data_IF_599244097902
#
_entry.id   IF_599244097902
#
_cell.length_a   1.000
_cell.length_b   1.000
_cell.length_c   1.000
_cell.angle_alpha   90.00
_cell.angle_beta   90.00
_cell.angle_gamma   90.00
#
_symmetry.space_group_name_H-M   'P 1'
#
loop_
_entity.id
_entity.type
_entity.pdbx_description
1 polymer ?
#
# COMPACT_ATOMS: atom_id res chain seq x y z
N UNK A 1 33.76 30.82 3.03
CA UNK A 1 35.12 30.70 3.19
C UNK A 1 35.49 31.33 1.88
N UNK A 2 34.82 31.50 0.67
CA UNK A 2 35.66 31.90 -0.57
C UNK A 2 35.62 33.45 -0.74
N UNK A 3 34.94 34.08 0.35
CA UNK A 3 34.91 35.76 0.26
C UNK A 3 36.46 36.20 0.61
N UNK A 4 37.14 35.77 1.23
CA UNK A 4 38.65 35.56 1.73
C UNK A 4 39.56 35.81 0.58
N UNK A 5 39.25 34.91 -0.58
CA UNK A 5 40.43 34.54 -1.91
C UNK A 5 40.35 35.45 -2.80
N UNK A 6 39.67 36.30 -3.17
CA UNK A 6 39.30 37.75 -3.71
C UNK A 6 40.07 38.87 -3.51
N UNK A 7 39.99 39.19 -2.22
CA UNK A 7 40.46 40.54 -1.88
C UNK A 7 41.87 40.84 -1.63
N UNK A 8 42.91 39.18 -1.94
CA UNK A 8 44.26 39.14 -1.83
C UNK A 8 44.86 39.10 -2.96
N UNK A 9 44.15 39.03 -4.15
CA UNK A 9 44.66 38.17 -5.98
C UNK A 9 45.30 40.03 -6.24
N UNK A 10 45.91 40.53 -5.44
CA UNK A 10 46.33 42.01 -6.10
C UNK A 10 47.37 41.87 -6.04
N UNK A 11 48.21 41.12 -5.52
CA UNK A 11 49.85 40.85 -5.73
C UNK A 11 50.33 39.71 -6.24
N UNK A 12 51.02 39.60 -6.42
CA UNK A 12 51.97 38.04 -7.46
C UNK A 12 52.06 37.12 -6.45
N UNK A 13 52.11 35.81 -6.88
CA UNK A 13 52.74 34.76 -6.98
C UNK A 13 52.46 33.35 -7.34
N UNK A 14 52.74 32.98 -8.82
CA UNK A 14 52.10 31.15 -8.75
C UNK A 14 52.09 30.19 -7.96
N UNK A 15 53.14 30.64 -6.93
CA UNK A 15 53.06 29.28 -6.05
C UNK A 15 52.07 29.40 -4.90
N UNK A 16 51.51 31.09 -4.66
CA UNK A 16 50.01 31.06 -3.35
C UNK A 16 49.03 30.44 -4.43
N UNK A 17 49.36 30.78 -5.58
CA UNK A 17 47.99 29.67 -6.31
C UNK A 17 48.11 28.15 -6.22
N UNK A 18 49.46 27.54 -6.50
CA UNK A 18 49.53 26.48 -6.55
C UNK A 18 49.16 25.84 -5.01
N UNK A 19 49.76 26.65 -3.82
CA UNK A 19 49.24 25.79 -3.07
C UNK A 19 47.83 26.00 -2.13
N UNK A 20 47.10 27.36 -2.43
CA UNK A 20 45.26 26.86 -2.47
C UNK A 20 44.64 26.20 -3.46
N UNK A 21 44.87 25.43 -4.67
CA UNK A 21 44.90 25.04 -5.27
C UNK A 21 44.58 23.77 -4.58
N UNK A 22 46.02 23.33 -4.05
CA UNK A 22 46.01 21.97 -3.70
C UNK A 22 45.32 21.58 -2.71
N UNK A 23 44.50 22.87 -1.66
CA UNK A 23 44.10 22.75 -0.22
C UNK A 23 42.64 22.83 -0.87
N UNK A 24 41.95 23.61 -1.93
CA UNK A 24 40.95 22.86 -2.53
C UNK A 24 40.72 21.27 -3.06
N UNK A 25 41.80 21.41 -3.94
CA UNK A 25 41.20 19.69 -4.70
C UNK A 25 41.34 19.10 -3.76
N UNK A 26 42.29 18.65 -2.02
CA UNK A 26 42.15 17.84 -1.04
C UNK A 26 40.59 17.98 -0.11
N UNK A 27 40.14 19.25 -0.23
CA UNK A 27 38.66 19.45 0.38
C UNK A 27 37.73 18.47 -0.24
N UNK A 28 38.16 19.22 -1.97
CA UNK A 28 37.27 18.51 -2.94
C UNK A 28 37.38 16.56 -2.70
N UNK A 29 38.43 16.32 -2.34
CA UNK A 29 38.82 14.83 -2.90
C UNK A 29 37.61 14.52 -1.58
N UNK A 30 38.11 14.86 -0.33
CA UNK A 30 37.89 14.76 0.60
C UNK A 30 35.86 14.81 0.98
N UNK A 31 35.75 15.57 0.23
CA UNK A 31 33.93 15.66 0.35
C UNK A 31 33.91 14.39 -1.08
N UNK A 32 34.54 14.52 -1.70
CA UNK A 32 33.68 13.09 -2.76
C UNK A 32 33.98 11.57 -1.83
N UNK A 33 35.20 11.49 -1.46
CA UNK A 33 35.67 10.26 -0.59
C UNK A 33 34.36 9.61 0.56
N UNK A 34 34.07 11.31 1.02
CA UNK A 34 33.03 10.58 2.02
C UNK A 34 31.67 10.65 1.54
N UNK A 35 31.17 11.24 0.27
CA UNK A 35 29.92 11.09 -0.31
C UNK A 35 29.88 9.49 -1.10
N UNK A 36 31.12 8.98 -1.78
CA UNK A 36 31.32 7.84 -2.22
C UNK A 36 31.58 6.45 -0.85
N UNK A 37 31.74 6.78 -0.06
CA UNK A 37 31.34 5.79 1.21
C UNK A 37 30.00 5.89 2.03
N UNK A 38 29.21 7.18 1.84
CA UNK A 38 27.87 7.21 2.37
C UNK A 38 26.77 6.71 1.23
N UNK A 39 27.53 6.33 0.01
CA UNK A 39 26.62 5.81 -1.13
C UNK A 39 26.91 4.65 -0.76
N UNK A 40 27.92 3.82 -0.45
CA UNK A 40 28.41 2.41 -0.86
C UNK A 40 28.53 1.79 0.82
N UNK A 41 28.42 2.13 1.99
CA UNK A 41 28.13 1.35 3.09
C UNK A 41 26.58 1.48 3.84
N UNK A 42 26.27 2.29 3.45
CA UNK A 42 24.52 1.69 3.95
C UNK A 42 23.93 3.06 2.98
N UNK A 43 23.40 2.35 1.81
CA UNK A 43 22.55 4.06 0.53
C UNK A 43 21.06 3.78 1.35
N UNK A 44 20.82 4.86 1.91
CA UNK A 44 19.36 5.15 2.05
C UNK A 44 18.56 5.44 0.89
N UNK A 45 17.97 4.32 0.50
CA UNK A 45 17.38 4.25 -1.00
C UNK A 45 15.33 5.07 -1.02
N UNK A 46 15.95 6.36 -1.49
CA UNK A 46 14.08 6.84 -1.83
C UNK A 46 13.08 5.96 -2.41
N UNK A 47 14.02 5.20 -3.83
CA UNK A 47 12.78 4.47 -3.99
C UNK A 47 12.40 3.41 -3.43
N UNK A 48 12.88 3.27 -2.51
CA UNK A 48 12.25 1.97 -1.53
C UNK A 48 11.22 2.35 -0.60
N UNK A 49 11.82 3.92 -0.20
CA UNK A 49 10.57 4.70 0.78
C UNK A 49 9.50 4.73 -0.15
N UNK A 50 9.56 5.29 -1.41
CA UNK A 50 8.56 5.64 -2.70
C UNK A 50 7.20 4.05 -3.16
N UNK A 51 8.19 3.18 -3.00
CA UNK A 51 7.34 1.86 -3.42
C UNK A 51 6.70 1.77 -1.68
N UNK A 52 7.01 2.14 -0.45
CA UNK A 52 6.63 1.85 0.40
C UNK A 52 5.61 2.54 1.17
N UNK A 53 5.55 3.61 0.42
CA UNK A 53 4.77 5.13 0.22
C UNK A 53 3.29 4.76 -0.31
N UNK A 54 3.44 4.02 -1.47
CA UNK A 54 2.68 4.15 -2.25
C UNK A 54 1.90 2.75 -2.12
N UNK A 55 2.09 1.70 -1.53
CA UNK A 55 1.80 0.54 -0.83
C UNK A 55 0.97 0.24 0.14
N UNK A 56 1.59 1.40 1.48
CA UNK A 56 0.63 1.92 2.48
C UNK A 56 -0.91 2.55 2.38
N UNK A 57 -0.08 3.84 1.13
CA UNK A 57 -1.76 4.63 0.43
C UNK A 57 -2.59 3.38 -0.01
N UNK A 58 -2.06 2.69 -0.50
CA UNK A 58 -3.39 1.65 -1.21
C UNK A 58 -3.92 0.79 -0.37
N UNK A 59 -2.62 0.93 1.03
CA UNK A 59 -3.45 -0.32 2.46
C UNK A 59 -4.50 0.33 2.85
N UNK A 60 -4.35 1.70 2.72
CA UNK A 60 -5.28 2.81 3.56
C UNK A 60 -6.85 3.01 3.24
N UNK A 61 -6.80 2.81 1.59
CA UNK A 61 -8.02 3.05 0.81
C UNK A 61 -9.04 1.59 0.93
N UNK A 62 -7.96 0.61 1.30
CA UNK A 62 -8.37 -0.77 1.21
C UNK A 62 -9.13 -1.48 2.80
N UNK A 63 -8.46 -0.82 3.92
CA UNK A 63 -8.57 -0.53 5.02
C UNK A 63 -10.10 0.08 5.33
N UNK A 64 -9.96 1.30 4.11
CA UNK A 64 -11.41 2.36 4.67
C UNK A 64 -12.60 1.20 3.96
N UNK A 65 -11.82 0.71 2.70
CA UNK A 65 -13.43 -0.30 2.13
C UNK A 65 -13.95 -1.53 3.02
N UNK A 66 -13.00 -2.19 3.19
CA UNK A 66 -13.11 -3.50 4.24
C UNK A 66 -13.95 -2.66 5.14
N UNK A 67 -13.60 -1.73 5.96
CA UNK A 67 -14.17 -1.37 7.35
C UNK A 67 -15.88 -0.80 6.84
N UNK A 68 -15.86 -0.12 5.53
CA UNK A 68 -16.70 0.44 4.90
C UNK A 68 -17.86 -0.84 4.41
N UNK A 69 -17.52 -1.78 3.89
CA UNK A 69 -18.38 -2.75 3.85
C UNK A 69 -18.83 -3.89 5.45
N UNK A 70 -17.95 -4.10 5.86
CA UNK A 70 -17.85 -4.38 6.92
C UNK A 70 -19.09 -3.48 8.30
N UNK A 71 -19.73 -2.40 7.86
CA UNK A 71 -20.29 -1.61 8.74
C UNK A 71 -21.56 -1.41 8.05
N UNK A 72 -21.74 -1.53 6.04
CA UNK A 72 -22.87 -1.12 5.32
C UNK A 72 -23.37 -2.77 4.75
N UNK A 73 -22.45 -3.85 5.16
CA UNK A 73 -23.10 -4.82 4.92
C UNK A 73 -23.74 -5.57 6.05
N UNK A 74 -22.97 -5.47 7.21
CA UNK A 74 -23.68 -6.39 8.40
C UNK A 74 -25.60 -6.15 8.27
N UNK A 75 -25.62 -7.08 8.05
CA UNK A 75 -27.26 -7.85 8.58
C UNK A 75 -27.07 -8.98 8.33
N UNK A 76 -27.58 -9.90 9.60
CA UNK A 76 -27.84 -11.22 9.87
C UNK A 76 -26.30 -11.80 9.96
N UNK A 77 -26.32 -11.80 11.53
CA UNK A 77 -25.84 -12.92 12.62
C UNK A 77 -25.93 -12.28 13.58
N UNK A 78 -26.39 -12.79 14.99
CA UNK A 78 -26.68 -12.49 16.12
C UNK A 78 -25.76 -13.33 17.21
N UNK A 79 -24.64 -12.24 16.67
CA UNK A 79 -23.68 -12.44 17.50
C UNK A 79 -22.04 -12.01 16.79
N UNK A 80 -21.53 -10.44 17.06
CA UNK A 80 -20.39 -10.36 16.66
C UNK A 80 -20.20 -8.82 17.63
N UNK A 81 -19.62 -8.44 18.65
CA UNK A 81 -19.16 -7.40 19.21
C UNK A 81 -18.64 -6.60 18.27
N UNK A 82 -19.61 -5.04 18.35
CA UNK A 82 -19.21 -4.27 17.60
C UNK A 82 -17.56 -3.57 18.30
N UNK A 83 -16.90 -3.64 17.72
CA UNK A 83 -15.28 -2.76 18.11
C UNK A 83 -15.91 -1.65 17.56
N UNK A 84 -15.91 -0.88 18.40
CA UNK A 84 -16.15 0.91 18.38
C UNK A 84 -15.09 1.89 17.18
N UNK A 85 -14.32 0.77 17.24
CA UNK A 85 -12.93 1.47 16.40
C UNK A 85 -13.34 1.83 15.07
N UNK A 86 -14.20 3.11 14.74
CA UNK A 86 -14.38 3.50 13.68
C UNK A 86 -12.69 4.39 12.78
N UNK A 87 -11.96 4.12 13.44
CA UNK A 87 -10.42 4.47 12.86
C UNK A 87 -10.60 4.22 11.41
N UNK A 88 -10.83 3.51 10.79
CA UNK A 88 -10.88 3.26 9.21
C UNK A 88 -11.55 4.55 8.41
N UNK A 89 -12.42 5.63 9.35
CA UNK A 89 -12.98 6.56 8.55
C UNK A 89 -12.04 7.48 8.45
N UNK A 90 -10.64 7.62 8.93
CA UNK A 90 -9.48 8.48 9.16
C UNK A 90 -8.51 8.01 8.36
N UNK A 91 -8.14 6.28 8.66
CA UNK A 91 -7.28 6.09 7.66
C UNK A 91 -6.64 6.61 6.21
N UNK A 92 -7.47 6.57 5.37
CA UNK A 92 -7.35 7.27 3.77
C UNK A 92 -7.24 8.57 3.98
N UNK A 93 -7.42 9.66 4.97
CA UNK A 93 -6.78 11.09 5.12
C UNK A 93 -5.47 10.99 4.58
N UNK A 94 -4.97 10.52 5.58
CA UNK A 94 -3.10 10.48 5.40
C UNK A 94 -2.78 10.36 3.63
N UNK A 95 -3.47 9.89 2.69
CA UNK A 95 -3.45 9.87 1.55
C UNK A 95 -3.63 10.91 0.64
N UNK A 96 -4.71 11.80 0.95
CA UNK A 96 -5.21 12.97 0.50
C UNK A 96 -3.84 14.39 0.01
N UNK A 97 -3.06 14.13 1.76
CA UNK A 97 -1.84 14.75 1.72
C UNK A 97 -0.17 14.37 0.98
N UNK A 98 -0.05 13.05 1.00
CA UNK A 98 0.56 12.32 0.05
C UNK A 98 1.53 13.48 -0.78
N UNK A 99 0.80 13.68 -1.76
CA UNK A 99 1.50 14.64 -2.79
C UNK A 99 2.78 14.85 -2.63
N UNK A 100 2.91 15.69 -1.78
CA UNK A 100 4.28 16.42 -1.76
C UNK A 100 5.19 15.31 -1.53
N UNK A 101 4.72 14.63 -0.28
CA UNK A 101 6.10 13.03 0.06
C UNK A 101 6.55 12.28 -0.91
N UNK A 102 5.35 11.63 -1.87
CA UNK A 102 5.59 11.24 -3.56
C UNK A 102 6.46 11.99 -4.26
N UNK A 103 6.21 13.38 -4.48
CA UNK A 103 7.08 13.83 -5.71
C UNK A 103 8.36 13.85 -5.45
N UNK A 104 8.49 14.31 -3.86
CA UNK A 104 9.82 14.71 -3.20
C UNK A 104 10.68 13.17 -3.19
N UNK A 105 10.17 12.13 -2.97
CA UNK A 105 10.52 10.59 -2.85
C UNK A 105 11.12 10.31 -4.38
N UNK A 106 10.50 10.87 -5.52
CA UNK A 106 10.50 10.62 -6.55
C UNK A 106 11.63 11.15 -7.18
N UNK A 107 12.03 12.53 -7.17
CA UNK A 107 12.89 13.80 -7.22
C UNK A 107 14.06 13.11 -6.81
N UNK A 108 13.99 12.38 -5.52
CA UNK A 108 15.24 12.20 -4.88
C UNK A 108 15.91 10.60 -5.16
N UNK A 109 15.10 9.59 -5.73
CA UNK A 109 15.35 8.37 -5.93
C UNK A 109 15.36 8.51 -7.66
N UNK A 110 15.45 9.69 -8.28
CA UNK A 110 16.28 10.00 -9.91
C UNK A 110 17.80 10.22 -9.67
N UNK A 111 18.11 10.50 -8.54
CA UNK A 111 19.84 10.38 -8.31
C UNK A 111 20.59 9.16 -7.54
N UNK A 112 19.53 8.27 -7.79
CA UNK A 112 19.96 7.03 -7.05
C UNK A 112 21.29 6.71 -8.20
N UNK A 113 22.07 5.72 -7.87
CA UNK A 113 22.73 5.27 -8.56
C UNK A 113 22.57 3.55 -9.20
N UNK A 114 23.18 3.24 -10.33
CA UNK A 114 22.24 2.41 -11.13
C UNK A 114 22.62 0.54 -10.06
N UNK A 115 21.70 0.30 -10.17
CA UNK A 115 21.49 -0.40 -8.99
C UNK A 115 20.13 -1.09 -8.72
N UNK A 116 20.61 -2.71 -8.73
CA UNK A 116 18.98 -3.72 -9.27
C UNK A 116 18.54 -3.77 -10.43
N UNK A 117 17.42 -4.76 -10.88
CA UNK A 117 16.64 -4.47 -12.11
C UNK A 117 16.79 -3.66 -12.92
N UNK A 118 16.46 -2.24 -12.44
CA UNK A 118 15.83 -1.37 -13.25
C UNK A 118 17.14 -0.83 -13.89
N UNK A 119 18.06 -0.83 -13.51
CA UNK A 119 19.23 0.49 -14.18
C UNK A 119 19.34 1.57 -14.33
N UNK A 120 18.95 2.17 -14.87
CA UNK A 120 18.98 3.83 -15.28
C UNK A 120 17.47 3.92 -15.64
N UNK A 121 16.30 3.10 -15.76
CA UNK A 121 15.20 3.38 -16.44
C UNK A 121 14.67 2.75 -14.82
N UNK A 122 14.75 3.22 -13.66
CA UNK A 122 13.58 3.26 -12.68
C UNK A 122 12.04 3.54 -13.37
N UNK A 123 10.54 3.55 -12.95
CA UNK A 123 9.54 3.43 -13.41
C UNK A 123 8.71 4.65 -12.21
N UNK A 124 9.93 5.29 -11.64
CA UNK A 124 9.47 6.49 -11.36
C UNK A 124 8.16 7.58 -11.24
N UNK A 125 7.87 7.13 -12.62
CA UNK A 125 6.94 7.99 -13.13
C UNK A 125 5.72 7.02 -13.36
N UNK A 126 5.48 5.75 -13.28
CA UNK A 126 4.51 5.08 -13.21
C UNK A 126 4.07 4.83 -12.01
N UNK A 127 4.73 5.25 -10.70
CA UNK A 127 4.52 5.40 -9.35
C UNK A 127 4.06 6.47 -8.85
N UNK A 128 3.93 7.78 -9.55
CA UNK A 128 3.51 8.66 -9.56
C UNK A 128 2.37 8.80 -10.40
N UNK A 129 2.36 8.42 -11.20
CA UNK A 129 0.65 7.82 -11.50
C UNK A 129 -0.20 7.32 -10.70
N UNK A 130 0.42 6.18 -10.17
CA UNK A 130 -0.05 5.37 -9.42
C UNK A 130 -0.88 6.29 -8.11
N UNK A 131 0.08 7.19 -7.55
CA UNK A 131 -0.41 7.85 -6.11
C UNK A 131 -1.21 8.55 -7.02
N UNK A 132 -1.24 9.51 -8.19
CA UNK A 132 -2.60 10.42 -8.52
C UNK A 132 -4.02 9.99 -8.36
N UNK A 133 -3.62 8.27 -9.13
CA UNK A 133 -4.70 7.62 -8.98
C UNK A 133 -5.42 7.48 -7.78
N UNK A 134 -4.85 7.06 -6.83
CA UNK A 134 -4.52 6.43 -5.61
C UNK A 134 -5.53 7.78 -4.92
N UNK A 135 -4.63 9.03 -4.92
CA UNK A 135 -5.44 9.93 -4.17
C UNK A 135 -6.74 10.64 -4.91
N UNK A 136 -6.83 10.14 -6.08
CA UNK A 136 -8.31 10.71 -6.68
C UNK A 136 -9.18 9.56 -6.06
N UNK A 137 -9.23 8.01 -5.82
CA UNK A 137 -9.49 7.09 -5.21
C UNK A 137 -10.07 8.11 -3.92
N UNK A 138 -8.94 8.48 -2.79
CA UNK A 138 -9.57 8.65 -1.81
C UNK A 138 -9.88 10.22 -1.83
N UNK A 139 -10.67 11.45 -2.54
CA UNK A 139 -11.49 12.09 -2.64
C UNK A 139 -12.78 11.39 -2.85
N UNK A 140 -13.12 9.86 -3.98
CA UNK A 140 -14.05 9.58 -3.92
C UNK A 140 -14.67 8.72 -2.62
N UNK A 141 -13.41 8.34 -2.04
CA UNK A 141 -14.13 7.89 -0.61
C UNK A 141 -14.31 8.84 0.41
N UNK A 142 -13.58 10.29 0.38
CA UNK A 142 -13.93 11.11 0.90
C UNK A 142 -15.10 11.71 0.87
N UNK A 143 -15.76 11.43 -0.42
CA UNK A 143 -17.38 11.91 -0.45
C UNK A 143 -18.16 10.93 0.35
N UNK A 144 -18.08 9.23 0.14
CA UNK A 144 -18.66 8.58 0.39
C UNK A 144 -18.71 8.49 2.06
N UNK A 145 -17.14 9.19 2.58
CA UNK A 145 -17.38 8.59 4.22
C UNK A 145 -17.83 10.09 5.06
N UNK A 146 -17.71 11.45 4.10
CA UNK A 146 -18.60 12.70 4.46
C UNK A 146 -20.34 12.07 4.57
N UNK A 147 -20.47 11.57 3.36
CA UNK A 147 -22.20 10.66 3.60
C UNK A 147 -22.57 9.77 4.72
N UNK A 148 -21.95 9.38 5.10
CA UNK A 148 -21.63 8.43 6.20
C UNK A 148 -21.75 9.18 7.32
N UNK A 149 -20.86 9.96 7.84
CA UNK A 149 -20.48 10.48 8.82
C UNK A 149 -21.30 11.44 9.28
N UNK A 150 -22.16 12.43 8.04
CA UNK A 150 -23.24 13.35 8.36
C UNK A 150 -24.68 12.42 8.45
N UNK A 151 -24.57 11.59 8.53
CA UNK A 151 -25.67 10.73 9.08
C UNK A 151 -25.80 9.18 9.73
N UNK A 152 -24.86 9.45 10.68
CA UNK A 152 -24.42 8.23 11.27
C UNK A 152 -25.40 9.06 12.65
N UNK A 153 -26.05 10.28 13.09
CA UNK A 153 -27.60 10.06 13.91
C UNK A 153 -28.22 9.27 13.18
N UNK A 154 -28.54 8.97 11.90
CA UNK A 154 -29.80 8.56 11.73
C UNK A 154 -29.48 7.01 10.50
N UNK A 155 -28.54 6.51 10.30
CA UNK A 155 -27.41 5.55 9.67
C UNK A 155 -28.68 4.26 9.78
N UNK A 156 -29.05 3.85 11.05
CA UNK A 156 -29.59 2.25 11.04
C UNK A 156 -31.07 2.85 10.46
N UNK A 157 -31.53 3.48 10.28
CA UNK A 157 -33.50 4.00 10.12
C UNK A 157 -33.30 3.85 8.69
N UNK A 158 -31.95 4.58 8.32
CA UNK A 158 -31.19 4.78 6.61
C UNK A 158 -31.19 3.82 5.76
N UNK A 159 -30.09 2.77 6.73
CA UNK A 159 -29.62 1.34 5.89
C UNK A 159 -31.19 0.56 5.68
N UNK A 160 -32.23 1.07 6.61
CA UNK A 160 -33.24 0.64 6.52
C UNK A 160 -34.41 0.67 5.45
N UNK A 161 -34.23 1.86 5.47
CA UNK A 161 -34.70 2.58 4.15
C UNK A 161 -34.34 2.53 2.99
N UNK A 162 -33.14 2.16 2.38
CA UNK A 162 -32.44 1.85 1.15
C UNK A 162 -32.74 0.08 1.49
N UNK A 163 -32.94 -0.35 2.20
CA UNK A 163 -33.08 -1.51 2.08
C UNK A 163 -34.46 -1.85 1.58
N UNK A 164 -34.98 -1.16 1.79
CA UNK A 164 -36.77 -1.47 2.08
C UNK A 164 -36.98 -0.96 0.47
N UNK A 165 -36.48 0.19 0.04
CA UNK A 165 -36.09 0.60 -1.04
C UNK A 165 -36.01 0.29 -2.63
N UNK A 166 -34.71 -1.07 -1.95
CA UNK A 166 -34.45 -1.72 -2.87
C UNK A 166 -35.10 -2.84 -2.96
N UNK A 167 -36.49 -3.35 -2.03
CA UNK A 167 -36.98 -4.81 -1.66
C UNK A 167 -38.03 -4.60 -2.30
N UNK A 168 -38.44 -2.90 -2.14
CA UNK A 168 -40.03 -2.90 -2.64
C UNK A 168 -40.36 -2.06 -3.90
N UNK A 169 -41.57 -2.71 -4.87
CA UNK A 169 -41.17 -2.24 -6.25
C UNK A 169 -42.43 -0.80 -6.07
N UNK A 170 -43.12 -0.26 -4.58
CA UNK A 170 -43.35 1.06 -5.09
C UNK A 170 -42.54 1.88 -4.02
N UNK A 171 -41.01 2.35 -4.44
CA UNK A 171 -40.83 3.29 -3.28
C UNK A 171 -41.20 4.35 -4.09
N UNK A 172 -41.11 5.66 -2.91
CA UNK A 172 -41.17 6.90 -2.98
C UNK A 172 -39.75 7.30 -3.45
N UNK A 173 -39.90 7.97 -4.63
CA UNK A 173 -38.76 8.35 -5.37
C UNK A 173 -37.44 9.29 -4.13
N UNK A 174 -38.13 9.85 -3.42
CA UNK A 174 -37.47 10.96 -1.95
C UNK A 174 -36.43 9.67 -1.14
N UNK A 175 -36.84 8.44 -1.31
CA UNK A 175 -36.20 7.31 -0.47
C UNK A 175 -35.58 6.85 -1.23
N UNK A 176 -35.42 7.08 -2.90
CA UNK A 176 -34.42 5.98 -3.67
C UNK A 176 -33.34 7.46 -3.60
N UNK A 177 -33.28 8.79 -3.91
CA UNK A 177 -32.02 9.46 -3.53
C UNK A 177 -30.64 9.30 -3.31
N UNK A 178 -30.55 8.97 -1.67
CA UNK A 178 -29.77 8.21 -1.17
C UNK A 178 -29.15 7.15 -1.84
N UNK A 179 -29.97 6.23 -2.15
CA UNK A 179 -29.46 4.90 -2.56
C UNK A 179 -28.46 4.94 -3.77
N UNK A 180 -29.41 5.80 -4.75
CA UNK A 180 -28.47 6.25 -5.64
C UNK A 180 -27.32 6.88 -5.59
N UNK A 181 -27.49 7.66 -4.70
CA UNK A 181 -25.82 8.89 -4.30
C UNK A 181 -24.98 7.61 -4.00
N UNK A 182 -25.07 6.84 -2.99
CA UNK A 182 -24.02 6.04 -2.34
C UNK A 182 -24.00 5.00 -3.61
N UNK A 183 -24.69 4.08 -4.14
CA UNK A 183 -24.49 3.75 -5.08
C UNK A 183 -23.46 4.48 -6.49
N UNK A 184 -23.65 5.64 -6.65
CA UNK A 184 -22.91 6.52 -7.39
C UNK A 184 -21.89 6.43 -7.00
N UNK A 185 -21.24 6.56 -5.76
CA UNK A 185 -20.33 6.90 -5.58
C UNK A 185 -19.32 5.70 -5.18
N UNK A 186 -20.25 4.29 -4.91
CA UNK A 186 -19.45 3.37 -4.87
C UNK A 186 -19.45 2.72 -6.17
N UNK A 187 -19.72 3.20 -7.60
CA UNK A 187 -19.19 2.91 -8.81
C UNK A 187 -18.04 3.17 -9.38
N UNK A 188 -18.12 4.75 -8.80
CA UNK A 188 -16.81 5.71 -8.67
C UNK A 188 -15.44 5.64 -8.06
N UNK A 189 -15.94 4.81 -7.16
CA UNK A 189 -14.61 4.17 -6.70
C UNK A 189 -14.03 2.99 -7.20
N UNK A 190 -15.02 1.80 -7.24
CA UNK A 190 -14.52 0.79 -7.99
C UNK A 190 -13.89 0.90 -9.31
N UNK A 191 -14.36 2.46 -10.39
CA UNK A 191 -13.58 2.78 -11.68
C UNK A 191 -12.22 3.09 -11.33
N UNK A 192 -12.55 3.96 -10.47
CA UNK A 192 -10.92 4.26 -9.85
C UNK A 192 -9.94 3.14 -9.19
N UNK A 193 -10.43 2.07 -8.31
CA UNK A 193 -9.53 0.51 -8.38
C UNK A 193 -9.17 0.17 -9.85
N UNK A 194 -9.81 -0.14 -10.73
CA UNK A 194 -9.73 -0.66 -12.14
C UNK A 194 -8.42 -0.08 -12.25
N UNK A 195 -8.47 1.44 -12.50
CA UNK A 195 -7.41 2.38 -12.71
C UNK A 195 -5.77 1.70 -12.15
N UNK A 196 -6.16 2.14 -11.09
CA UNK A 196 -5.15 1.62 -10.19
C UNK A 196 -4.63 0.23 -10.38
N UNK A 197 -5.29 -0.64 -10.73
CA UNK A 197 -4.72 -1.84 -10.98
C UNK A 197 -4.29 -1.78 -12.16
N UNK A 198 -4.68 -1.38 -13.24
CA UNK A 198 -4.40 -1.34 -14.49
C UNK A 198 -2.75 -0.64 -14.55
N UNK A 199 -2.63 0.54 -13.92
CA UNK A 199 -1.28 1.14 -13.66
C UNK A 199 -0.31 0.43 -12.50
N UNK A 200 -0.58 -0.31 -11.72
CA UNK A 200 0.25 -1.28 -10.99
C UNK A 200 0.40 -1.95 -12.26
N UNK A 201 -0.61 -2.92 -12.93
CA UNK A 201 0.39 -3.82 -13.91
C UNK A 201 1.24 -3.78 -15.10
N UNK A 202 0.95 -1.90 -15.28
CA UNK A 202 1.96 -1.86 -16.57
C UNK A 202 3.05 -1.40 -15.49
N UNK A 203 3.04 -0.98 -14.52
CA UNK A 203 4.36 -0.79 -13.70
C UNK A 203 5.27 -2.41 -13.52
N UNK A 204 4.78 -3.26 -13.12
CA UNK A 204 5.08 -4.69 -12.96
C UNK A 204 5.50 -5.24 -14.04
N UNK A 205 4.80 -4.70 -15.27
CA UNK A 205 5.38 -5.37 -17.01
C UNK A 205 6.78 -4.62 -17.31
N UNK A 206 6.78 -2.98 -17.15
CA UNK A 206 8.38 -2.32 -17.11
C UNK A 206 9.01 -2.97 -15.93
N UNK A 207 8.80 -3.13 -14.73
CA UNK A 207 9.42 -3.58 -13.92
C UNK A 207 9.83 -5.26 -14.04
N UNK A 208 9.68 -5.61 -14.99
CA UNK A 208 10.28 -6.95 -15.36
C UNK A 208 10.14 -8.16 -14.19
N UNK A 209 9.23 -7.49 -13.41
CA UNK A 209 8.59 -8.58 -12.25
C UNK A 209 8.03 -10.24 -13.12
N UNK A 210 8.77 -10.85 -13.34
CA UNK A 210 8.54 -11.92 -13.48
C UNK A 210 7.22 -12.26 -13.09
N UNK A 211 6.41 -12.86 -13.57
CA UNK A 211 5.33 -13.30 -12.70
C UNK A 211 6.05 -14.62 -12.01
N UNK A 212 5.88 -15.05 -11.12
CA UNK A 212 6.74 -16.57 -10.71
C UNK A 212 5.07 -17.09 -11.30
N UNK A 213 4.89 -17.32 -11.74
CA UNK A 213 3.62 -18.22 -12.40
C UNK A 213 3.73 -19.14 -11.10
N UNK A 214 2.73 -19.49 -10.37
CA UNK A 214 2.33 -20.14 -9.26
C UNK A 214 2.61 -21.75 -9.77
N UNK A 215 3.91 -21.86 -9.48
CA UNK A 215 4.47 -23.46 -10.11
C UNK A 215 3.35 -24.41 -8.56
N UNK A 216 2.57 -24.12 -9.02
CA UNK A 216 1.46 -25.74 -8.58
C UNK A 216 2.44 -26.91 -9.57
N UNK A 217 3.72 -26.99 -8.95
CA UNK A 217 4.02 -28.15 -9.13
C UNK A 217 3.19 -29.27 -8.56
N UNK A 218 2.44 -30.05 -9.96
CA UNK A 218 0.88 -30.45 -9.56
C UNK A 218 1.17 -32.16 -9.51
N UNK A 219 3.13 -32.09 -9.11
CA UNK A 219 3.57 -33.26 -8.44
C UNK A 219 3.37 -33.69 -6.70
N UNK A 220 3.74 -31.91 -6.20
CA UNK A 220 3.47 -32.63 -4.73
C UNK A 220 2.04 -33.23 -4.48
N UNK A 221 0.88 -32.35 -4.85
CA UNK A 221 -0.11 -32.91 -4.51
C UNK A 221 -0.95 -34.77 -4.96
N UNK A 222 -0.10 -35.42 -5.71
CA UNK A 222 -0.36 -36.39 -6.40
C UNK A 222 0.75 -37.69 -5.27
N UNK A 223 2.05 -37.18 -4.54
CA UNK A 223 2.54 -37.72 -4.06
C UNK A 223 1.92 -38.02 -2.56
N UNK A 224 1.64 -36.88 -1.64
CA UNK A 224 0.55 -37.01 -0.39
C UNK A 224 -0.68 -38.15 -1.21
N UNK A 225 -1.43 -37.54 -1.62
CA UNK A 225 -2.70 -38.59 -1.83
C UNK A 225 -2.47 -39.94 -2.22
N UNK A 226 -1.36 -40.50 -2.41
CA UNK A 226 -0.83 -41.67 -2.77
C UNK A 226 -0.55 -42.21 -1.46
N UNK A 227 0.19 -41.67 -0.14
CA UNK A 227 0.77 -42.02 0.75
C UNK A 227 -0.36 -42.10 1.55
N UNK A 228 -1.43 -41.44 1.84
CA UNK A 228 -2.75 -41.61 2.64
C UNK A 228 -3.38 -43.23 2.51
N UNK A 229 -3.19 -43.61 1.28
CA UNK A 229 -4.46 -44.53 0.92
C UNK A 229 -3.63 -46.14 1.38
N UNK A 230 -2.39 -46.35 1.91
CA UNK A 230 -1.92 -47.79 1.94
C UNK A 230 -1.30 -47.47 3.75
N UNK A 231 -2.28 -46.79 4.96
CA UNK A 231 -1.69 -47.41 5.94
C UNK A 231 -2.66 -48.32 6.86
N UNK A 232 -2.55 -49.73 7.11
CA UNK A 232 -3.33 -50.74 7.44
C UNK A 232 -3.72 -50.23 8.97
N UNK A 233 -5.54 -50.34 9.14
CA UNK A 233 -5.80 -50.00 10.44
C UNK A 233 -5.47 -50.34 11.26
N UNK A 234 -5.44 -49.49 12.73
CA UNK A 234 -4.86 -49.95 13.81
C UNK A 234 -6.07 -51.03 14.83
N UNK A 235 -5.46 -52.30 14.76
CA UNK A 235 -6.46 -53.00 16.03
C UNK A 235 -6.77 -52.17 17.40
N UNK A 236 -8.02 -51.68 17.62
CA UNK A 236 -8.38 -51.53 18.62
C UNK A 236 -8.53 -53.03 20.00
N UNK A 237 -7.62 -52.80 20.76
CA UNK A 237 -7.03 -53.52 21.61
C UNK A 237 -7.96 -53.07 22.71
N UNK A 238 -9.14 -53.69 23.36
CA UNK A 238 -9.83 -53.40 24.31
C UNK A 238 -9.75 -54.63 25.06
N UNK A 239 -8.72 -54.01 26.40
CA UNK A 239 -8.71 -54.73 27.49
C UNK A 239 -10.29 -55.00 28.06
N UNK A 240 -10.62 -56.67 28.62
CA UNK A 240 -11.38 -57.14 28.99
C UNK A 240 -11.79 -57.11 30.46
N UNK A 241 -12.27 -56.14 31.11
CA UNK A 241 -12.40 -56.47 32.41
C UNK A 241 -13.33 -56.98 32.69
N UNK A 242 -13.33 -58.45 33.25
CA UNK A 242 -14.35 -59.30 33.97
C UNK A 242 -14.41 -58.99 35.27
N UNK A 243 -15.53 -58.12 35.66
CA UNK A 243 -16.12 -58.11 36.84
C UNK A 243 -16.86 -59.23 37.03
N UNK A 244 -16.28 -60.23 38.44
CA UNK A 244 -17.02 -61.00 39.41
C UNK A 244 -16.93 -60.61 40.98
N UNK A 245 -17.79 -60.52 41.17
CA UNK A 245 -18.43 -60.51 42.29
C UNK A 245 -19.85 -61.45 42.84
N UNK A 246 -19.60 -62.61 43.66
CA UNK A 246 -20.41 -63.78 44.13
C UNK A 246 -21.03 -63.29 44.80
N UNK A 247 -22.43 -63.72 45.21
CA UNK A 247 -23.31 -63.90 46.09
C UNK A 247 -23.14 -63.46 47.18
#
# INVERSE_FOLDING_TARGET
VTFSLTTVSGFRDDEILVIALKRLFTAILGGCVCVIISILVCPVWAGEDLHNLIALNLEELANFLEGFGDEYFKYKTDYATSTDDKSFLQGYKSVLDSKSSEESLADFAHWEPRQGQFRFRHPWKQYLEIGTLTRECAYRIDALSAYLTSDVQASAEFRSKIQEACLRKDADLLSVIPAATVASLLIDVVECTEKIVDSVRELASVAHWDTVEPAVSTENVRLEQREVADKPHPEIECPHVVITITA
#
